data_IF_688485945982
#
_entry.id   IF_688485945982
#
_cell.length_a   1.000
_cell.length_b   1.000
_cell.length_c   1.000
_cell.angle_alpha   90.00
_cell.angle_beta   90.00
_cell.angle_gamma   90.00
#
_symmetry.space_group_name_H-M   'P 1'
#
loop_
_entity.id
_entity.type
_entity.pdbx_description
1 polymer ?
#
# COMPACT_ATOMS: atom_id res chain seq x y z
N UNK A 1 50.97 55.77 40.33
CA UNK A 1 49.97 55.18 40.77
C UNK A 1 48.61 55.21 40.58
N UNK A 2 48.00 54.42 40.35
CA UNK A 2 46.34 54.65 40.15
C UNK A 2 46.09 53.02 40.36
N UNK A 3 44.94 53.61 41.61
CA UNK A 3 44.11 52.64 42.48
C UNK A 3 43.15 51.77 41.19
N UNK A 4 42.74 50.82 41.14
CA UNK A 4 41.89 50.38 40.90
C UNK A 4 40.24 50.74 41.62
N UNK A 5 39.09 50.91 40.50
CA UNK A 5 37.94 51.01 41.07
C UNK A 5 37.12 49.78 40.36
N UNK A 6 36.95 48.88 41.33
CA UNK A 6 35.89 47.05 41.21
C UNK A 6 34.72 47.93 40.86
N UNK A 7 34.56 47.66 39.88
CA UNK A 7 32.98 47.48 39.93
C UNK A 7 32.36 45.92 39.37
N UNK A 8 31.32 46.12 40.83
CA UNK A 8 30.49 44.08 40.85
C UNK A 8 29.04 44.66 39.77
N UNK A 9 28.89 43.56 38.77
CA UNK A 9 27.87 43.48 38.32
C UNK A 9 27.01 42.15 38.31
N UNK A 10 26.13 43.11 39.24
CA UNK A 10 24.90 41.53 39.19
C UNK A 10 24.23 41.13 38.55
N UNK A 11 24.53 39.84 37.91
CA UNK A 11 23.94 39.12 37.10
C UNK A 11 23.00 38.52 37.82
N UNK A 12 21.04 39.10 37.93
CA UNK A 12 20.55 38.46 37.88
C UNK A 12 19.97 37.75 36.75
N UNK A 13 19.64 36.19 36.97
CA UNK A 13 19.49 35.20 36.54
C UNK A 13 17.99 35.23 36.47
N UNK A 14 17.36 35.05 35.47
CA UNK A 14 15.47 35.36 34.90
C UNK A 14 15.65 33.50 34.67
N UNK A 15 15.12 32.97 35.89
CA UNK A 15 14.70 31.29 35.28
C UNK A 15 13.29 31.59 34.94
N UNK A 16 13.42 31.45 33.58
CA UNK A 16 12.30 31.42 32.66
C UNK A 16 11.18 29.71 32.83
N UNK A 17 10.88 29.61 33.95
CA UNK A 17 10.22 28.26 34.14
C UNK A 17 9.02 28.17 33.02
N UNK A 18 9.89 27.20 31.91
CA UNK A 18 8.99 26.70 30.18
C UNK A 18 7.62 26.28 31.09
N UNK A 19 6.32 26.65 30.92
CA UNK A 19 4.99 25.80 31.00
C UNK A 19 5.81 24.86 30.08
N UNK A 20 5.67 23.25 30.35
CA UNK A 20 5.51 22.06 29.52
C UNK A 20 4.15 22.13 29.05
N UNK A 21 3.45 22.75 27.92
CA UNK A 21 2.46 22.37 27.46
C UNK A 21 2.56 21.08 26.81
N UNK A 22 1.60 20.30 28.15
CA UNK A 22 1.52 18.86 27.68
C UNK A 22 0.85 18.50 26.21
N UNK A 23 1.74 18.37 24.79
CA UNK A 23 1.00 17.80 23.61
C UNK A 23 0.21 16.99 24.16
N UNK A 24 -0.85 17.00 23.16
CA UNK A 24 -2.13 15.78 22.90
C UNK A 24 -1.21 14.44 22.85
N UNK A 25 -1.82 13.49 23.25
CA UNK A 25 -0.76 12.16 23.41
C UNK A 25 -0.81 10.98 21.81
N UNK A 26 0.26 11.63 21.29
CA UNK A 26 0.22 10.70 19.89
C UNK A 26 -0.58 9.40 19.67
N UNK A 27 -1.15 9.54 18.57
CA UNK A 27 -2.28 8.56 18.54
C UNK A 27 -1.93 7.56 17.15
N UNK A 28 -0.78 8.14 16.52
CA UNK A 28 -0.29 6.98 15.08
C UNK A 28 1.35 7.42 15.16
N UNK A 29 2.05 6.60 14.59
CA UNK A 29 3.47 6.36 14.56
C UNK A 29 3.49 5.87 13.33
N UNK A 30 4.41 6.77 11.88
CA UNK A 30 5.40 6.20 10.78
C UNK A 30 6.49 5.70 11.20
N UNK A 31 6.64 5.01 10.98
CA UNK A 31 8.42 4.50 11.28
C UNK A 31 8.86 3.42 10.01
N UNK A 32 9.92 2.49 10.33
CA UNK A 32 10.67 1.55 9.55
C UNK A 32 11.56 2.29 8.67
N UNK A 33 11.43 1.90 7.35
CA UNK A 33 12.79 3.13 6.44
C UNK A 33 12.14 4.24 6.10
N UNK A 34 12.29 5.05 6.82
CA UNK A 34 12.01 6.86 7.14
C UNK A 34 12.99 7.56 7.51
N UNK A 35 13.68 8.40 6.80
CA UNK A 35 14.29 9.76 7.39
C UNK A 35 13.67 10.36 8.36
N UNK A 36 12.73 10.43 8.65
CA UNK A 36 11.82 11.26 9.54
C UNK A 36 10.79 10.41 10.29
N UNK A 37 11.11 9.66 11.62
CA UNK A 37 10.05 9.25 12.11
C UNK A 37 9.08 10.31 12.70
N UNK A 38 7.31 10.37 11.98
CA UNK A 38 6.44 11.10 12.57
C UNK A 38 5.72 10.25 13.42
N UNK A 39 5.25 10.94 14.65
CA UNK A 39 4.32 10.77 15.97
C UNK A 39 3.33 11.76 15.69
N UNK A 40 1.81 11.49 15.10
CA UNK A 40 0.81 12.39 14.85
C UNK A 40 -0.19 11.86 15.86
N UNK A 41 -1.15 13.61 15.60
CA UNK A 41 -2.06 13.34 16.69
C UNK A 41 -3.31 13.63 15.32
N UNK A 42 -4.40 13.48 15.80
CA UNK A 42 -5.83 13.37 15.19
C UNK A 42 -5.37 15.18 14.90
N UNK A 43 -5.71 16.02 15.49
CA UNK A 43 -5.49 17.34 14.92
C UNK A 43 -4.27 17.69 14.19
N UNK A 44 -3.32 16.66 13.82
CA UNK A 44 -2.03 16.86 13.35
C UNK A 44 -2.74 16.96 11.77
N UNK A 45 -3.04 15.47 11.81
CA UNK A 45 -4.21 14.79 10.67
C UNK A 45 -5.04 15.98 10.06
N UNK A 46 -5.49 16.49 10.54
CA UNK A 46 -6.59 17.88 10.09
C UNK A 46 -5.88 18.87 9.75
N UNK A 47 -4.92 19.33 9.83
CA UNK A 47 -4.57 20.04 9.75
C UNK A 47 -3.57 20.37 8.27
N UNK A 48 -3.50 18.86 8.03
CA UNK A 48 -2.74 18.85 6.64
C UNK A 48 -3.62 18.80 5.35
N UNK A 49 -3.28 18.33 4.19
CA UNK A 49 -4.45 18.68 2.83
C UNK A 49 -4.79 17.36 2.79
N UNK A 50 -5.73 17.44 3.78
CA UNK A 50 -6.91 16.84 3.93
C UNK A 50 -8.27 16.46 2.31
N UNK A 51 -8.73 15.22 2.23
CA UNK A 51 -9.28 15.29 0.98
C UNK A 51 -10.65 14.53 1.57
N UNK A 52 -11.88 14.53 0.74
CA UNK A 52 -12.76 13.65 1.07
C UNK A 52 -12.79 13.01 0.61
N UNK A 53 -13.07 11.19 0.69
CA UNK A 53 -13.45 10.38 0.02
C UNK A 53 -14.57 9.73 0.89
N UNK A 54 -15.37 8.94 -0.30
CA UNK A 54 -16.76 8.41 -0.04
C UNK A 54 -15.80 6.50 0.24
N UNK A 55 -16.67 6.15 1.17
CA UNK A 55 -16.31 4.60 1.19
C UNK A 55 -17.84 3.94 1.57
N UNK A 56 -18.22 2.92 1.21
CA UNK A 56 -19.33 2.00 1.51
C UNK A 56 -18.65 1.15 2.74
N UNK A 57 -19.40 1.05 3.68
CA UNK A 57 -18.18 0.13 4.84
C UNK A 57 -19.33 -1.56 4.66
N UNK A 58 -19.24 -2.22 3.61
CA UNK A 58 -20.02 -3.37 3.17
C UNK A 58 -17.99 -4.47 3.22
N UNK A 59 -18.24 -5.29 3.81
CA UNK A 59 -17.61 -6.55 3.82
C UNK A 59 -17.48 -7.53 3.37
N UNK A 60 -16.52 -8.12 2.80
CA UNK A 60 -17.03 -9.79 2.14
C UNK A 60 -17.92 -10.76 2.50
N UNK A 61 -18.09 -10.51 3.96
CA UNK A 61 -18.63 -11.49 4.46
C UNK A 61 -20.09 -10.79 4.53
N UNK A 62 -20.80 -9.98 3.83
CA UNK A 62 -21.53 -9.02 3.94
C UNK A 62 -22.11 -8.45 5.04
N UNK A 63 -21.03 -8.30 6.42
CA UNK A 63 -21.71 -7.13 7.10
C UNK A 63 -21.45 -5.57 6.55
N UNK A 64 -22.60 -4.67 7.36
CA UNK A 64 -22.77 -3.63 6.63
C UNK A 64 -22.21 -2.37 8.24
N UNK A 65 -21.67 -1.76 8.09
CA UNK A 65 -20.60 -0.69 8.98
C UNK A 65 -21.09 0.70 8.90
N UNK A 66 -22.04 1.01 7.51
CA UNK A 66 -22.34 2.55 7.29
C UNK A 66 -22.00 2.42 6.05
N UNK A 67 -21.98 3.98 5.59
CA UNK A 67 -21.57 5.23 4.65
C UNK A 67 -21.10 6.02 5.06
N UNK A 68 -20.03 6.43 4.87
CA UNK A 68 -19.22 7.99 5.28
C UNK A 68 -18.84 8.45 4.09
N UNK A 69 -18.79 9.90 4.26
CA UNK A 69 -17.43 10.94 3.24
C UNK A 69 -16.57 11.17 4.56
N UNK A 70 -15.26 10.30 4.54
CA UNK A 70 -13.78 10.45 5.26
C UNK A 70 -13.06 11.40 4.94
N UNK A 71 -12.93 11.93 6.19
CA UNK A 71 -11.81 13.48 5.56
C UNK A 71 -10.41 13.64 6.10
N UNK A 72 -9.30 12.70 5.19
CA UNK A 72 -7.77 12.74 5.99
C UNK A 72 -7.26 13.00 4.94
N UNK A 73 -5.77 12.33 5.34
CA UNK A 73 -4.66 13.02 4.63
C UNK A 73 -4.09 11.61 3.67
N UNK A 74 -4.05 11.84 2.26
CA UNK A 74 -3.63 10.71 1.70
C UNK A 74 -2.55 10.14 2.31
N UNK A 75 -2.31 8.35 2.08
CA UNK A 75 -1.15 8.27 2.82
C UNK A 75 0.18 8.11 2.39
N UNK A 76 -0.02 7.94 0.83
CA UNK A 76 1.14 8.50 0.02
C UNK A 76 1.67 10.29 0.86
N UNK A 77 1.20 11.06 1.00
CA UNK A 77 1.57 12.15 1.37
C UNK A 77 2.30 12.38 2.83
N UNK A 78 1.61 11.54 3.94
CA UNK A 78 2.26 10.74 5.17
C UNK A 78 3.41 10.58 4.55
N UNK A 79 3.82 9.22 3.56
CA UNK A 79 4.90 8.77 3.52
C UNK A 79 5.94 9.96 3.15
N UNK A 80 5.26 10.90 2.15
CA UNK A 80 6.82 11.35 1.35
C UNK A 80 6.94 12.39 2.51
N UNK A 81 6.24 12.95 3.91
CA UNK A 81 6.60 13.95 4.72
C UNK A 81 7.97 13.12 5.47
N UNK A 82 7.42 11.75 5.97
CA UNK A 82 8.38 11.00 6.69
C UNK A 82 9.69 10.92 5.88
N UNK A 83 9.73 10.96 4.74
CA UNK A 83 10.96 11.07 3.70
C UNK A 83 11.50 9.09 3.69
N UNK A 84 10.67 8.72 2.69
CA UNK A 84 11.40 6.94 2.93
C UNK A 84 13.01 6.91 2.32
N UNK A 85 13.66 5.83 3.07
CA UNK A 85 14.43 5.72 2.40
C UNK A 85 15.24 4.59 2.68
N UNK A 86 15.62 3.49 1.27
CA UNK A 86 16.00 2.43 1.57
C UNK A 86 17.94 2.50 2.22
N UNK A 87 18.32 1.64 3.31
CA UNK A 87 19.42 1.56 3.70
C UNK A 87 20.51 0.72 2.19
N UNK A 88 21.40 -0.11 2.53
CA UNK A 88 22.21 -0.16 1.66
C UNK A 88 21.89 -1.21 1.15
N UNK A 89 21.01 -1.44 -0.07
CA UNK A 89 20.79 -2.44 -0.93
C UNK A 89 21.71 -2.62 -2.04
N UNK A 90 21.55 -3.54 -2.66
CA UNK A 90 21.58 -3.74 -4.16
C UNK A 90 20.31 -3.45 -5.44
N UNK A 91 19.52 -3.11 -4.91
CA UNK A 91 18.49 -2.30 -5.50
C UNK A 91 17.94 -1.27 -4.78
N UNK A 92 17.62 -0.13 -5.32
CA UNK A 92 17.28 1.16 -4.91
C UNK A 92 16.58 1.85 -5.08
N UNK A 93 15.67 1.00 -5.91
CA UNK A 93 13.86 1.23 -6.45
C UNK A 93 13.04 0.99 -5.09
N UNK A 94 12.01 1.84 -4.76
CA UNK A 94 11.60 1.15 -3.70
C UNK A 94 9.94 0.76 -4.14
N UNK A 95 9.94 -0.15 -5.31
CA UNK A 95 8.90 -0.80 -6.21
C UNK A 95 9.01 -2.23 -5.16
N UNK A 96 9.62 -2.39 -4.90
CA UNK A 96 9.69 -3.96 -3.53
C UNK A 96 9.71 -3.81 -2.11
N UNK A 97 8.83 -2.00 -1.90
CA UNK A 97 8.62 -2.36 -0.50
C UNK A 97 7.16 -2.34 0.49
N UNK A 98 6.81 -2.79 1.12
CA UNK A 98 5.98 -2.65 1.80
C UNK A 98 5.53 -2.18 2.66
N UNK A 99 4.17 -1.61 3.12
CA UNK A 99 3.55 -0.58 3.80
C UNK A 99 3.02 -1.58 4.99
N UNK A 100 3.08 -1.61 6.07
CA UNK A 100 2.43 -2.57 7.35
C UNK A 100 1.86 -1.95 8.16
N UNK A 101 0.44 -1.60 8.52
CA UNK A 101 -0.66 -1.04 9.04
C UNK A 101 -0.92 -1.89 10.35
N UNK A 102 -0.99 -1.30 11.15
CA UNK A 102 -1.45 -1.98 12.26
C UNK A 102 -2.44 -1.16 13.44
N UNK A 103 -3.90 -1.56 14.11
CA UNK A 103 -3.98 -1.07 14.61
C UNK A 103 -4.34 -1.05 16.21
N UNK A 104 -4.95 -0.67 17.40
CA UNK A 104 -4.74 -1.08 18.83
C UNK A 104 -5.51 -2.26 18.74
N UNK A 105 -6.16 -3.07 18.36
CA UNK A 105 -6.60 -4.79 18.36
C UNK A 105 -5.40 -5.44 17.77
N UNK A 106 -4.42 -4.81 17.62
CA UNK A 106 -3.28 -5.77 16.68
C UNK A 106 -3.85 -6.17 15.48
N UNK A 107 -4.75 -6.04 14.63
CA UNK A 107 -4.97 -6.22 13.19
C UNK A 107 -4.21 -6.25 12.74
N UNK A 108 -3.70 -6.18 11.36
CA UNK A 108 -2.89 -5.96 10.40
C UNK A 108 -3.03 -6.27 8.96
N UNK A 109 -2.46 -4.76 8.29
CA UNK A 109 -2.84 -5.52 6.93
C UNK A 109 -1.64 -4.59 6.32
N UNK A 110 -1.09 -5.40 4.39
CA UNK A 110 0.11 -5.01 4.22
C UNK A 110 -0.83 -4.28 3.00
N UNK A 111 -0.40 -3.57 2.53
CA UNK A 111 0.16 -2.34 1.51
C UNK A 111 1.43 -2.57 0.94
N UNK A 112 0.89 -2.55 -0.86
CA UNK A 112 2.27 -2.02 -1.61
C UNK A 112 2.83 -1.04 -1.66
N UNK A 113 4.07 -0.38 -2.20
CA UNK A 113 4.77 0.82 -2.86
C UNK A 113 3.88 1.08 -3.67
N UNK A 114 2.93 0.49 -4.45
CA UNK A 114 2.63 0.87 -5.93
C UNK A 114 1.49 1.15 -5.96
N UNK A 115 0.81 0.36 -4.99
CA UNK A 115 -0.62 0.62 -4.87
C UNK A 115 -0.94 2.54 -3.91
N UNK A 116 0.12 2.66 -3.26
CA UNK A 116 -0.14 3.99 -2.48
C UNK A 116 0.95 5.20 -3.30
N UNK A 117 1.89 4.86 -4.38
CA UNK A 117 2.48 5.83 -4.91
C UNK A 117 2.60 5.62 -6.56
N UNK A 118 2.43 4.77 -7.25
CA UNK A 118 1.89 4.78 -8.52
C UNK A 118 0.06 4.68 -9.12
N UNK A 119 -0.47 5.17 -8.12
CA UNK A 119 -2.23 5.64 -8.07
C UNK A 119 -2.18 6.52 -7.95
N UNK A 120 -3.27 6.93 -8.01
CA UNK A 120 -4.03 8.53 -7.79
C UNK A 120 -3.92 8.48 -6.44
N UNK A 121 -3.59 9.63 -5.35
CA UNK A 121 -3.97 9.54 -4.21
C UNK A 121 -5.17 9.73 -3.00
N UNK A 122 -5.65 10.00 -3.93
CA UNK A 122 -7.45 9.18 -2.93
C UNK A 122 -7.95 8.11 -2.71
N UNK A 123 -7.06 7.06 -3.57
CA UNK A 123 -7.29 5.20 -2.98
C UNK A 123 -7.50 5.20 -1.22
N UNK A 124 -5.95 5.69 -1.30
CA UNK A 124 -5.92 5.31 0.37
C UNK A 124 -5.75 6.71 1.38
N UNK A 125 -6.24 6.90 2.16
CA UNK A 125 -5.98 7.46 3.28
C UNK A 125 -5.98 7.10 4.92
N UNK A 126 -5.62 8.07 5.57
CA UNK A 126 -5.85 7.75 6.85
C UNK A 126 -6.68 9.57 7.46
N UNK A 127 -7.86 8.51 7.51
CA UNK A 127 -8.77 9.58 7.96
C UNK A 127 -8.50 10.38 9.34
N UNK A 128 -9.34 11.27 9.78
CA UNK A 128 -9.45 11.72 10.97
C UNK A 128 -11.24 12.32 11.31
N UNK A 129 -11.67 12.36 10.57
CA UNK A 129 -13.22 12.60 10.56
C UNK A 129 -14.00 11.91 9.74
N UNK A 130 -15.57 11.73 9.98
CA UNK A 130 -16.47 11.42 9.04
C UNK A 130 -17.96 11.63 9.05
N UNK A 131 -18.29 11.93 7.93
CA UNK A 131 -20.17 12.40 8.25
C UNK A 131 -20.32 11.38 7.64
N UNK A 132 -21.57 10.82 7.92
CA UNK A 132 -22.68 9.69 7.73
C UNK A 132 -23.29 10.37 6.20
N UNK A 133 -23.50 9.17 5.28
CA UNK A 133 -24.28 9.59 3.94
C UNK A 133 -25.97 9.16 4.64
N UNK A 134 -26.58 10.14 4.83
CA UNK A 134 -28.10 9.59 5.06
C UNK A 134 -29.13 9.25 4.24
N UNK A 135 -29.54 8.55 3.81
CA UNK A 135 -30.61 7.87 3.29
C UNK A 135 -31.78 9.07 3.26
N UNK A 136 -32.20 9.68 2.14
CA UNK A 136 -32.82 10.80 2.15
C UNK A 136 -34.93 10.29 1.81
N UNK A 137 -35.29 8.79 1.23
CA UNK A 137 -36.52 8.82 1.40
C UNK A 137 -36.12 7.39 2.54
N UNK A 138 -37.97 7.50 2.95
CA UNK A 138 -38.55 7.08 4.15
C UNK A 138 -38.06 5.21 3.90
N UNK A 139 -36.69 4.39 4.99
CA UNK A 139 -36.52 3.31 4.79
C UNK A 139 -37.54 2.21 4.93
N UNK A 140 -38.76 3.02 5.62
CA UNK A 140 -39.71 1.94 6.34
C UNK A 140 -40.57 1.86 5.24
N UNK A 141 -40.75 2.31 3.80
CA UNK A 141 -41.43 1.91 3.04
C UNK A 141 -40.60 0.71 1.89
N UNK A 142 -39.44 0.81 2.05
CA UNK A 142 -38.80 -0.51 1.77
C UNK A 142 -38.47 -2.12 2.33
N UNK A 143 -38.44 -1.67 3.63
CA UNK A 143 -38.06 -2.94 4.47
C UNK A 143 -38.42 -2.73 5.73
N UNK A 144 -38.32 -4.25 6.50
CA UNK A 144 -39.10 -4.44 7.74
C UNK A 144 -38.16 -3.65 8.78
N UNK A 145 -39.24 -2.98 9.81
CA UNK A 145 -38.73 -2.77 11.23
C UNK A 145 -36.75 -2.76 11.49
N UNK A 146 -36.97 -4.61 11.26
CA UNK A 146 -35.59 -5.37 11.79
C UNK A 146 -34.65 -5.41 11.02
N UNK A 147 -34.97 -5.02 9.75
CA UNK A 147 -33.71 -4.44 8.28
C UNK A 147 -33.44 -3.47 8.26
N UNK A 148 -33.90 -2.51 8.37
CA UNK A 148 -33.81 -1.28 8.53
C UNK A 148 -33.22 -0.48 9.49
N UNK A 149 -33.68 -0.67 10.69
CA UNK A 149 -33.16 -0.05 12.06
C UNK A 149 -31.85 -0.73 11.85
N UNK A 150 -31.37 -2.05 11.77
CA UNK A 150 -30.27 -2.06 11.92
C UNK A 150 -29.01 -2.06 11.10
N UNK A 151 -29.66 -1.28 9.58
CA UNK A 151 -28.67 -0.46 8.93
C UNK A 151 -28.83 0.79 9.52
N UNK A 152 -29.14 1.42 9.77
CA UNK A 152 -29.72 2.59 10.13
C UNK A 152 -28.83 3.19 11.72
N UNK A 153 -28.89 2.64 12.75
CA UNK A 153 -27.86 2.25 13.54
C UNK A 153 -26.68 2.26 13.42
N UNK A 154 -26.33 1.71 12.12
CA UNK A 154 -24.89 1.72 11.74
C UNK A 154 -24.08 3.07 11.27
N UNK A 155 -25.13 4.14 10.70
CA UNK A 155 -24.62 5.55 10.33
C UNK A 155 -24.06 6.82 11.70
N UNK A 156 -24.77 5.67 12.60
CA UNK A 156 -24.72 6.82 14.17
C UNK A 156 -23.64 5.93 14.99
N UNK A 157 -23.02 5.02 14.50
CA UNK A 157 -22.02 4.84 15.31
C UNK A 157 -20.60 5.62 15.13
N UNK A 158 -19.90 5.20 16.61
CA UNK A 158 -18.97 6.20 16.78
C UNK A 158 -17.50 5.08 16.27
N UNK A 159 -16.85 6.39 15.31
CA UNK A 159 -15.62 5.26 14.44
C UNK A 159 -14.73 5.96 15.43
N UNK A 160 -13.47 4.61 15.03
CA UNK A 160 -12.57 5.03 15.86
C UNK A 160 -11.44 5.45 14.79
N UNK A 161 -10.66 6.58 15.32
CA UNK A 161 -9.87 7.20 14.84
C UNK A 161 -8.32 7.41 15.41
N UNK A 162 -7.32 7.66 14.29
CA UNK A 162 -7.44 7.60 12.94
C UNK A 162 -7.94 6.27 12.24
N UNK A 163 -8.23 6.19 11.15
CA UNK A 163 -9.11 4.84 10.15
C UNK A 163 -8.11 5.20 8.86
N UNK A 164 -7.60 4.19 8.43
CA UNK A 164 -6.90 3.54 7.52
C UNK A 164 -8.40 3.78 6.54
N UNK A 165 -8.54 4.03 5.27
CA UNK A 165 -9.36 4.12 4.60
C UNK A 165 -8.67 3.56 2.97
N UNK A 166 -9.32 2.39 2.49
CA UNK A 166 -8.60 1.66 1.28
C UNK A 166 -10.39 1.71 0.24
N UNK A 167 -9.98 2.66 -0.09
CA UNK A 167 -11.68 3.21 -0.70
C UNK A 167 -11.37 2.58 -2.63
N UNK A 168 -10.38 2.08 -2.81
CA UNK A 168 -10.38 1.46 -3.82
C UNK A 168 -10.57 -0.03 -3.79
N UNK A 169 -10.85 -0.58 -2.84
CA UNK A 169 -11.18 -2.35 -2.77
C UNK A 169 -12.86 -2.66 -3.12
N UNK A 170 -12.95 -3.49 -3.47
CA UNK A 170 -14.60 -4.09 -3.75
C UNK A 170 -15.55 -4.16 -1.93
N UNK A 171 -14.64 -4.09 -0.84
CA UNK A 171 -14.95 -4.52 0.12
C UNK A 171 -13.93 -3.52 1.06
N UNK A 172 -14.66 -3.26 2.26
CA UNK A 172 -13.88 -2.95 3.19
C UNK A 172 -12.83 -3.63 4.20
N UNK A 173 -12.53 -4.72 4.20
CA UNK A 173 -11.61 -5.48 4.92
C UNK A 173 -10.54 -5.27 5.51
N UNK A 174 -9.76 -4.12 4.27
CA UNK A 174 -8.21 -3.55 4.58
C UNK A 174 -8.71 -2.47 5.25
N UNK A 175 -9.68 -1.39 5.26
CA UNK A 175 -10.09 -0.52 6.59
C UNK A 175 -9.77 -0.69 7.30
N UNK A 176 -8.54 -0.44 8.23
CA UNK A 176 -8.83 -0.32 9.67
C UNK A 176 -9.24 1.08 10.45
N UNK A 177 -9.78 0.47 11.41
CA UNK A 177 -10.26 1.62 12.53
C UNK A 177 -9.21 1.81 13.86
N UNK A 178 -8.85 2.81 14.17
CA UNK A 178 -7.86 3.04 15.17
C UNK A 178 -6.57 2.48 14.86
N UNK A 179 -6.03 2.76 14.11
CA UNK A 179 -4.30 2.66 13.51
C UNK A 179 -3.18 3.20 14.65
N UNK A 180 -2.59 2.39 14.90
CA UNK A 180 -1.63 3.24 15.89
C UNK A 180 -0.17 2.99 15.23
N UNK A 181 0.30 2.50 14.31
CA UNK A 181 1.15 2.25 13.65
C UNK A 181 1.22 1.82 11.75
N UNK A 182 2.09 2.89 11.24
CA UNK A 182 2.09 2.14 9.27
C UNK A 182 3.88 1.88 9.45
N UNK A 183 4.36 1.57 9.20
CA UNK A 183 5.48 0.72 8.57
C UNK A 183 6.26 0.33 7.62
N UNK A 184 7.04 1.21 7.27
CA UNK A 184 7.48 0.91 5.80
C UNK A 184 8.93 -0.29 5.44
N UNK A 185 8.47 -1.16 5.12
CA UNK A 185 9.62 -2.42 5.14
C UNK A 185 10.12 -3.12 3.78
N UNK A 186 11.87 -3.03 3.83
CA UNK A 186 12.36 -3.83 2.83
C UNK A 186 12.15 -5.23 3.26
N UNK A 187 11.85 -6.21 2.35
CA UNK A 187 11.68 -7.86 2.87
C UNK A 187 12.83 -8.64 2.50
N UNK A 188 13.70 -8.01 1.38
CA UNK A 188 14.22 -8.60 0.83
C UNK A 188 16.19 -7.48 0.59
N UNK A 189 16.23 -6.93 1.63
CA UNK A 189 17.48 -5.84 1.46
C UNK A 189 18.65 -6.32 1.29
N UNK A 190 19.18 -7.70 1.23
CA UNK A 190 20.45 -8.94 0.87
C UNK A 190 20.45 -9.05 -0.56
N UNK A 191 19.24 -9.03 -1.14
CA UNK A 191 18.82 -9.64 -2.10
C UNK A 191 19.69 -9.27 -3.28
N UNK A 192 20.45 -9.95 -3.94
CA UNK A 192 21.49 -9.38 -4.66
C UNK A 192 20.63 -8.99 -5.80
N UNK A 193 21.53 -7.34 -6.72
CA UNK A 193 21.28 -7.62 -7.81
C UNK A 193 22.66 -7.13 -8.77
N UNK A 194 22.72 -7.69 -10.50
CA UNK A 194 23.53 -7.98 -11.46
C UNK A 194 22.73 -7.35 -12.48
N UNK A 195 23.85 -6.76 -13.10
CA UNK A 195 23.35 -6.32 -14.65
C UNK A 195 24.21 -7.57 -15.82
N UNK A 196 22.81 -8.31 -16.25
CA UNK A 196 23.35 -9.39 -17.07
C UNK A 196 23.42 -8.72 -18.18
N UNK A 197 24.62 -9.18 -19.68
CA UNK A 197 24.70 -9.12 -20.44
C UNK A 197 23.58 -9.66 -21.54
N UNK A 198 23.06 -10.77 -20.77
CA UNK A 198 21.21 -11.02 -21.27
C UNK A 198 20.45 -11.68 -19.98
N UNK A 199 19.43 -10.30 -20.59
CA UNK A 199 18.52 -10.95 -19.54
C UNK A 199 17.09 -11.77 -20.21
N UNK A 200 17.09 -13.34 -19.70
CA UNK A 200 16.08 -14.18 -20.08
C UNK A 200 15.81 -15.30 -19.15
N UNK A 201 14.47 -15.50 -18.85
CA UNK A 201 14.10 -16.68 -18.31
C UNK A 201 13.01 -17.49 -19.28
N UNK A 202 13.57 -18.50 -19.46
CA UNK A 202 12.14 -19.41 -20.44
C UNK A 202 10.81 -19.90 -19.38
N UNK A 203 11.66 -19.71 -17.85
CA UNK A 203 9.76 -20.41 -16.99
C UNK A 203 10.00 -19.25 -15.74
N UNK A 204 9.12 -19.51 -15.45
CA UNK A 204 8.95 -18.51 -13.95
C UNK A 204 8.46 -19.77 -13.10
N UNK A 205 9.01 -19.22 -11.83
CA UNK A 205 8.21 -20.25 -10.81
C UNK A 205 7.15 -19.35 -9.27
N UNK A 206 6.19 -19.74 -8.89
CA UNK A 206 5.52 -19.31 -7.78
C UNK A 206 6.42 -20.44 -6.63
N UNK A 207 6.50 -19.63 -5.58
CA UNK A 207 7.04 -20.79 -4.37
C UNK A 207 6.45 -20.01 -2.98
N UNK A 208 5.57 -20.78 -2.75
CA UNK A 208 4.72 -20.33 -1.08
C UNK A 208 5.77 -20.50 0.27
N UNK A 209 4.92 -19.85 1.22
CA UNK A 209 5.44 -19.87 2.65
C UNK A 209 5.84 -21.02 2.69
N UNK A 210 5.46 -22.17 2.94
CA UNK A 210 6.13 -23.23 2.94
C UNK A 210 6.60 -24.11 1.81
N UNK A 211 7.63 -22.99 0.70
CA UNK A 211 8.30 -23.37 0.07
C UNK A 211 8.17 -24.75 -0.45
N UNK A 212 6.81 -24.97 -1.24
CA UNK A 212 6.06 -25.49 -2.02
C UNK A 212 6.55 -24.81 -3.53
N UNK A 213 7.36 -25.44 -4.86
CA UNK A 213 7.39 -24.56 -5.86
C UNK A 213 6.20 -24.81 -6.75
N UNK A 214 5.79 -24.22 -7.61
CA UNK A 214 4.71 -24.54 -9.06
C UNK A 214 5.60 -23.84 -10.15
N UNK A 215 6.01 -24.48 -11.00
CA UNK A 215 6.78 -24.01 -11.92
C UNK A 215 6.07 -23.86 -13.22
N UNK A 216 5.97 -22.83 -14.10
CA UNK A 216 5.24 -22.40 -15.16
C UNK A 216 5.86 -22.31 -16.64
N UNK A 217 5.74 -23.20 -17.22
CA UNK A 217 6.33 -22.90 -18.40
C UNK A 217 5.69 -22.56 -19.68
N UNK A 218 4.27 -22.43 -19.53
CA UNK A 218 3.43 -22.27 -20.59
C UNK A 218 2.06 -21.05 -19.75
N UNK A 219 1.15 -20.39 -20.20
CA UNK A 219 0.52 -19.65 -20.20
C UNK A 219 -0.84 -20.06 -21.04
N UNK A 220 -0.90 -21.23 -22.42
CA UNK A 220 -2.42 -21.25 -23.16
C UNK A 220 -3.63 -21.94 -22.72
N UNK A 221 -3.06 -22.78 -21.16
CA UNK A 221 -4.26 -23.48 -20.54
C UNK A 221 -5.07 -22.21 -19.62
N UNK A 222 -4.44 -21.03 -19.52
CA UNK A 222 -5.03 -19.93 -18.46
C UNK A 222 -6.22 -19.06 -19.16
N UNK A 223 -7.29 -18.23 -19.03
CA UNK A 223 -7.83 -17.35 -19.56
C UNK A 223 -6.81 -15.91 -19.36
N UNK A 224 -6.85 -15.58 -20.90
CA UNK A 224 -6.39 -14.65 -20.97
C UNK A 224 -6.69 -13.36 -21.68
N UNK A 225 -6.46 -12.33 -21.72
CA UNK A 225 -6.68 -10.94 -22.08
C UNK A 225 -5.27 -10.02 -23.53
N UNK A 226 -5.89 -9.74 -24.26
CA UNK A 226 -5.12 -8.36 -24.52
C UNK A 226 -5.40 -6.94 -24.05
N UNK A 227 -4.52 -6.23 -24.26
CA UNK A 227 -4.70 -4.59 -23.62
C UNK A 227 -3.38 -3.82 -24.47
N UNK A 228 -4.23 -2.74 -24.50
CA UNK A 228 -2.70 -1.39 -24.90
C UNK A 228 -2.63 -1.13 -23.58
N UNK A 229 -1.03 -0.70 -23.28
CA UNK A 229 -0.33 -0.06 -22.54
C UNK A 229 0.35 1.30 -22.75
N UNK A 230 -0.13 2.10 -21.80
CA UNK A 230 0.85 3.37 -21.55
C UNK A 230 2.61 2.93 -20.73
N UNK A 231 3.40 3.52 -21.77
CA UNK A 231 4.76 3.00 -20.70
C UNK A 231 5.60 4.29 -20.51
N UNK A 232 4.87 4.65 -19.42
CA UNK A 232 5.59 5.68 -18.58
C UNK A 232 6.50 5.61 -17.26
N UNK A 233 8.37 5.54 -17.57
CA UNK A 233 8.61 5.39 -16.36
C UNK A 233 9.17 6.57 -15.43
N UNK A 234 9.16 5.93 -14.57
CA UNK A 234 9.72 6.58 -13.52
C UNK A 234 11.19 7.56 -13.77
N UNK A 235 11.13 8.58 -13.76
CA UNK A 235 12.88 9.42 -14.13
C UNK A 235 13.10 8.78 -15.64
N UNK A 236 12.08 7.70 -16.31
CA UNK A 236 12.26 8.06 -17.47
C UNK A 236 11.59 8.80 -19.06
N UNK A 237 10.49 8.83 -18.32
CA UNK A 237 9.42 9.51 -19.07
C UNK A 237 8.71 8.78 -20.15
N UNK A 238 8.33 9.12 -21.32
CA UNK A 238 6.72 8.63 -22.06
C UNK A 238 7.55 7.78 -23.20
N UNK A 239 7.19 6.48 -23.22
CA UNK A 239 8.07 5.47 -23.95
C UNK A 239 6.96 5.05 -25.22
N UNK A 240 5.55 5.56 -25.50
CA UNK A 240 4.80 5.15 -26.10
C UNK A 240 3.53 4.27 -25.82
N UNK A 241 2.88 3.40 -26.82
CA UNK A 241 1.46 2.19 -26.38
C UNK A 241 2.17 1.31 -26.81
N UNK A 242 2.00 0.17 -26.39
CA UNK A 242 2.14 -1.05 -26.84
C UNK A 242 0.86 -1.93 -26.28
N UNK A 243 0.81 -3.14 -27.41
CA UNK A 243 -0.03 -4.14 -27.18
C UNK A 243 0.50 -5.12 -26.74
N UNK A 244 -0.20 -5.78 -25.41
CA UNK A 244 0.55 -6.92 -25.19
C UNK A 244 -0.58 -7.99 -24.07
N UNK A 245 -0.65 -9.25 -24.44
CA UNK A 245 -1.56 -10.09 -24.68
C UNK A 245 -0.88 -11.47 -23.14
N UNK A 246 -1.36 -12.00 -22.77
CA UNK A 246 -1.25 -12.95 -21.56
C UNK A 246 -1.95 -13.65 -20.35
N UNK A 247 -2.32 -14.53 -19.93
CA UNK A 247 -2.58 -15.25 -18.67
C UNK A 247 -2.53 -13.46 -17.51
N UNK A 248 -4.25 -14.22 -17.06
CA UNK A 248 -4.49 -13.29 -15.85
C UNK A 248 -3.73 -13.45 -14.33
N UNK A 249 -3.25 -12.65 -13.97
CA UNK A 249 -1.95 -12.90 -13.11
C UNK A 249 -2.56 -13.60 -11.43
N UNK A 250 -4.14 -13.55 -11.11
CA UNK A 250 -5.11 -13.82 -10.40
C UNK A 250 -5.52 -15.43 -10.77
N UNK A 251 -5.52 -15.81 -11.76
CA UNK A 251 -5.58 -17.29 -12.66
C UNK A 251 -4.48 -18.14 -11.94
N UNK A 252 -3.20 -17.12 -12.19
CA UNK A 252 -2.07 -18.24 -12.10
C UNK A 252 -1.94 -18.38 -10.13
N UNK A 253 -1.83 -17.46 -9.63
CA UNK A 253 -1.62 -17.57 -8.25
C UNK A 253 -3.00 -18.24 -7.41
N UNK A 254 -4.01 -18.42 -8.27
CA UNK A 254 -5.37 -19.36 -8.04
C UNK A 254 -4.86 -20.68 -7.73
N UNK A 255 -3.76 -21.26 -8.75
CA UNK A 255 -3.27 -22.68 -9.14
C UNK A 255 -2.66 -23.25 -7.85
N UNK A 256 -1.45 -21.94 -7.21
CA UNK A 256 -0.57 -21.94 -6.83
C UNK A 256 -1.20 -22.05 -5.39
N UNK A 257 -2.74 -22.39 -4.86
CA UNK A 257 -3.64 -22.60 -4.28
C UNK A 257 -3.25 -21.56 -2.69
N UNK A 258 -2.50 -20.18 -2.59
CA UNK A 258 -2.07 -19.44 -2.12
C UNK A 258 -3.16 -19.05 -0.85
N UNK A 259 -3.39 -19.37 0.28
CA UNK A 259 -4.82 -19.41 1.18
C UNK A 259 -4.64 -17.78 1.47
N UNK A 260 -6.03 -16.58 1.06
CA UNK A 260 -6.41 -15.53 1.36
C UNK A 260 -5.75 -15.27 2.78
N UNK A 261 -5.06 -13.75 2.78
CA UNK A 261 -4.49 -13.21 4.03
C UNK A 261 -4.02 -11.51 3.82
N UNK A 262 -4.60 -10.90 4.24
CA UNK A 262 -4.28 -9.35 4.17
C UNK A 262 -3.11 -8.90 4.92
N UNK A 263 -2.27 -9.84 5.13
CA UNK A 263 -0.53 -9.46 5.45
C UNK A 263 -0.07 -10.55 4.79
N UNK A 264 -0.44 -11.10 3.09
CA UNK A 264 0.51 -11.95 2.38
C UNK A 264 0.79 -10.52 1.04
N UNK A 265 2.40 -10.62 1.32
CA UNK A 265 2.99 -9.97 -0.61
C UNK A 265 2.84 -11.69 -1.68
N UNK A 266 3.63 -10.93 -3.10
CA UNK A 266 4.04 -11.17 -3.90
C UNK A 266 4.92 -10.39 -4.39
N UNK A 267 6.22 -11.15 -4.04
CA UNK A 267 7.68 -10.17 -4.71
C UNK A 267 8.07 -11.08 -5.92
N UNK A 268 7.82 -9.94 -7.00
CA UNK A 268 7.78 -10.66 -8.41
C UNK A 268 9.25 -10.13 -8.91
N UNK A 269 10.27 -11.38 -9.34
CA UNK A 269 11.97 -11.17 -9.51
C UNK A 269 12.28 -11.40 -10.76
N UNK A 270 13.25 -10.28 -11.56
CA UNK A 270 13.75 -11.72 -12.52
C UNK A 270 15.40 -11.36 -11.93
N UNK A 271 15.93 -12.25 -13.41
CA UNK A 271 17.26 -12.83 -13.03
C UNK A 271 18.42 -12.06 -12.37
N UNK A 272 17.94 -10.28 -13.25
CA UNK A 272 18.98 -9.61 -12.81
C UNK A 272 19.30 -8.91 -11.40
N UNK A 273 18.01 -9.03 -10.87
CA UNK A 273 17.84 -8.53 -9.27
C UNK A 273 16.52 -8.08 -9.47
N UNK A 274 15.97 -7.55 -10.60
CA UNK A 274 15.14 -6.44 -10.47
C UNK A 274 13.59 -6.95 -9.95
N UNK A 275 13.07 -6.75 -9.50
CA UNK A 275 11.73 -7.33 -8.23
C UNK A 275 10.91 -5.59 -8.23
N UNK A 276 9.48 -6.55 -7.86
CA UNK A 276 8.47 -5.60 -7.49
C UNK A 276 7.66 -6.30 -7.25
N UNK A 277 6.73 -5.68 -5.62
CA UNK A 277 6.11 -6.20 -4.70
C UNK A 277 4.55 -5.97 -4.95
N UNK A 278 4.02 -6.63 -4.60
CA UNK A 278 2.25 -6.31 -4.59
C UNK A 278 1.85 -7.32 -3.72
N UNK A 279 0.79 -6.60 -2.81
CA UNK A 279 -0.06 -6.71 -2.20
C UNK A 279 -0.47 -8.16 -2.17
N UNK A 280 -1.81 -8.85 -1.22
CA UNK A 280 -2.52 -9.49 -1.45
C UNK A 280 -4.09 -8.71 -1.67
N UNK A 281 -4.16 -7.61 -1.06
CA UNK A 281 -4.90 -6.72 -1.04
C UNK A 281 -4.75 -6.31 -3.13
N UNK A 282 -4.39 -5.69 -3.31
CA UNK A 282 -3.56 -4.73 -4.45
C UNK A 282 -4.31 -6.18 -5.88
N UNK A 283 -4.06 -7.48 -5.62
CA UNK A 283 -4.26 -7.97 -6.38
C UNK A 283 -5.76 -8.70 -6.45
N UNK A 284 -5.84 -8.91 -5.51
CA UNK A 284 -7.27 -9.34 -5.36
C UNK A 284 -8.97 -8.83 -5.11
N UNK A 285 -8.41 -7.35 -4.09
CA UNK A 285 -9.55 -7.25 -3.05
C UNK A 285 -9.65 -5.73 -4.26
N UNK A 286 -8.45 -5.10 -4.68
CA UNK A 286 -8.71 -3.93 -5.90
C UNK A 286 -9.39 -4.81 -7.20
N UNK A 287 -10.61 -3.82 -8.07
CA UNK A 287 -10.62 -4.79 -9.32
C UNK A 287 -9.56 -4.10 -10.04
N UNK A 288 -8.60 -2.90 -9.82
CA UNK A 288 -7.47 -3.25 -10.84
C UNK A 288 -7.00 -3.99 -10.61
N UNK A 289 -7.11 -5.01 -10.11
CA UNK A 289 -5.89 -6.37 -9.69
C UNK A 289 -6.24 -7.54 -10.89
N UNK A 290 -7.64 -7.08 -11.33
CA UNK A 290 -8.13 -8.18 -12.23
C UNK A 290 -7.30 -7.98 -13.78
N UNK A 291 -7.16 -6.96 -13.73
CA UNK A 291 -6.70 -6.53 -15.06
C UNK A 291 -4.81 -6.92 -14.93
N UNK A 292 -4.22 -6.87 -13.89
CA UNK A 292 -3.09 -7.71 -14.23
C UNK A 292 -3.05 -9.26 -14.69
N UNK A 293 -1.85 -9.26 -15.85
CA UNK A 293 -1.20 -10.28 -16.59
C UNK A 293 0.01 -10.60 -16.45
N UNK A 294 0.48 -12.00 -16.78
CA UNK A 294 1.40 -12.53 -17.37
C UNK A 294 1.13 -12.44 -18.63
N UNK A 295 2.10 -11.42 -19.63
CA UNK A 295 1.97 -11.00 -20.50
C UNK A 295 3.11 -12.29 -21.26
N UNK A 296 3.07 -12.76 -22.31
CA UNK A 296 3.72 -14.00 -23.22
C UNK A 296 4.04 -13.19 -24.35
N UNK A 297 2.88 -12.49 -24.99
CA UNK A 297 2.70 -11.80 -26.95
C UNK A 297 2.97 -10.62 -26.47
N UNK A 298 3.66 -9.80 -27.13
CA UNK A 298 4.35 -8.20 -27.46
C UNK A 298 3.83 -7.78 -29.32
N UNK A 299 2.96 -7.09 -29.21
CA UNK A 299 2.38 -6.44 -30.83
C UNK A 299 2.21 -7.52 -31.60
N UNK A 300 1.52 -8.81 -31.07
CA UNK A 300 0.91 -9.79 -31.68
C UNK A 300 1.69 -11.26 -31.68
N UNK A 301 2.95 -10.76 -31.37
CA UNK A 301 4.29 -11.75 -31.19
C UNK A 301 4.68 -12.47 -29.91
N UNK A 302 5.41 -13.75 -29.66
CA UNK A 302 5.68 -14.16 -28.67
C UNK A 302 6.66 -13.17 -27.56
N UNK A 303 6.96 -13.08 -27.27
CA UNK A 303 8.08 -12.49 -25.99
C UNK A 303 9.07 -13.12 -26.16
N UNK A 304 10.59 -12.29 -27.05
CA UNK A 304 11.88 -13.74 -27.23
C UNK A 304 12.77 -12.54 -26.65
N UNK A 305 12.67 -11.22 -26.78
CA UNK A 305 13.56 -10.48 -26.20
C UNK A 305 13.71 -9.43 -24.72
N UNK A 306 14.34 -10.08 -23.90
CA UNK A 306 13.95 -9.49 -22.22
C UNK A 306 12.96 -10.63 -21.84
N UNK A 307 13.03 -11.89 -21.89
CA UNK A 307 12.54 -12.89 -21.23
C UNK A 307 11.41 -13.07 -21.70
N UNK A 308 10.29 -14.50 -21.75
CA UNK A 308 9.19 -15.23 -22.16
C UNK A 308 7.83 -14.80 -21.62
N UNK A 309 8.51 -13.66 -20.24
CA UNK A 309 7.08 -13.95 -19.30
C UNK A 309 7.49 -12.30 -19.08
N UNK A 310 6.59 -11.28 -19.16
CA UNK A 310 6.27 -10.03 -18.39
C UNK A 310 5.40 -9.87 -17.39
N UNK A 311 5.48 -9.37 -16.57
CA UNK A 311 4.48 -9.42 -15.82
C UNK A 311 3.98 -7.64 -15.75
N UNK A 312 2.63 -7.25 -16.44
CA UNK A 312 1.60 -5.96 -16.41
C UNK A 312 1.15 -5.57 -15.36
N UNK A 313 1.24 -4.48 -14.96
CA UNK A 313 0.29 -3.57 -13.94
C UNK A 313 -0.60 -2.56 -14.79
N UNK A 314 -1.35 -2.85 -15.29
CA UNK A 314 -2.13 -2.10 -16.28
C UNK A 314 -2.64 -0.82 -15.70
N UNK A 315 -3.20 -0.93 -14.39
CA UNK A 315 -3.44 0.46 -13.31
C UNK A 315 -2.51 1.24 -13.12
N UNK A 316 -1.56 0.86 -12.87
CA UNK A 316 0.13 1.69 -12.72
C UNK A 316 -0.14 3.03 -14.13
N UNK A 317 0.12 4.33 -12.99
CA UNK A 317 0.76 5.60 -13.95
C UNK A 317 2.11 5.20 -14.06
N UNK A 318 2.96 4.40 -13.47
CA UNK A 318 4.04 4.06 -13.61
C UNK A 318 4.66 2.37 -13.83
N UNK A 319 5.07 2.40 -15.23
CA UNK A 319 5.36 0.92 -15.60
C UNK A 319 6.66 0.72 -15.00
N UNK A 320 7.36 1.02 -13.82
CA UNK A 320 8.13 0.69 -13.20
C UNK A 320 7.78 -0.98 -12.28
N UNK A 321 6.75 -1.28 -12.10
CA UNK A 321 6.65 -2.77 -11.95
C UNK A 321 6.29 -3.87 -12.95
N UNK A 322 6.29 -3.37 -14.36
CA UNK A 322 6.05 -4.03 -15.33
C UNK A 322 7.29 -4.81 -15.52
N UNK A 323 7.56 -6.14 -14.29
CA UNK A 323 8.78 -6.81 -14.60
C UNK A 323 8.99 -7.50 -15.57
N UNK A 324 10.14 -7.62 -16.53
CA UNK A 324 10.39 -8.13 -17.90
C UNK A 324 11.04 -9.58 -17.37
N UNK A 325 10.76 -10.40 -18.32
CA UNK A 325 12.04 -11.75 -17.82
C UNK A 325 11.66 -12.27 -16.04
N UNK A 326 10.33 -12.43 -15.95
CA UNK A 326 10.49 -12.91 -14.51
C UNK A 326 10.58 -14.17 -14.21
N UNK A 327 11.38 -14.68 -13.28
CA UNK A 327 11.95 -16.10 -13.10
C UNK A 327 11.24 -16.42 -11.23
N UNK A 328 10.65 -15.33 -10.91
CA UNK A 328 10.37 -16.10 -9.18
C UNK A 328 9.01 -14.82 -9.12
N UNK A 329 8.06 -16.13 -8.29
CA UNK A 329 7.32 -14.79 -7.39
C UNK A 329 7.16 -15.41 -6.35
N UNK A 330 7.77 -14.57 -4.75
CA UNK A 330 7.74 -15.39 -3.80
C UNK A 330 6.55 -14.75 -3.07
N UNK A 331 5.57 -15.77 -2.49
CA UNK A 331 4.63 -15.46 -1.43
C UNK A 331 5.40 -15.14 -0.10
N UNK A 332 5.22 -13.71 0.66
CA UNK A 332 6.37 -13.40 2.20
C UNK A 332 4.60 -13.32 2.96
N UNK A 333 4.61 -13.81 4.06
CA UNK A 333 4.02 -12.97 5.31
C UNK A 333 4.68 -12.52 5.86
N UNK A 334 3.92 -10.86 5.84
CA UNK A 334 4.36 -9.87 6.67
C UNK A 334 4.20 -9.29 8.13
N UNK A 335 3.23 -10.73 8.43
CA UNK A 335 2.45 -10.82 9.82
C UNK A 335 3.78 -10.56 10.81
N UNK A 336 3.56 -9.86 11.68
CA UNK A 336 4.43 -9.35 12.78
C UNK A 336 4.32 -9.49 14.24
N UNK A 337 4.26 -10.06 15.07
CA UNK A 337 3.91 -10.51 16.43
C UNK A 337 3.88 -8.92 16.88
N UNK A 338 3.24 -8.42 18.12
CA UNK A 338 3.53 -6.93 19.21
C UNK A 338 5.02 -6.71 19.34
N UNK A 339 5.18 -6.48 19.54
CA UNK A 339 6.51 -6.28 19.92
C UNK A 339 6.50 -5.93 21.61
N UNK A 340 6.56 -6.99 22.44
CA UNK A 340 6.25 -7.17 24.38
C UNK A 340 7.47 -5.77 24.35
#
# INVERSE_FOLDING_TARGET
>A
MKRKFGWFVFFTALFFTGDILAGSPSVLSITGLVKQPLNLTVDDLERHRSIEVQLNEVMEDSGYHGVFYYSGVPLKTLLEFASIEKGETAFSKKVDLAVLVRNREGKQVVLSWGEVFYRNPGRIIVAASAIPIMPRHDCKTCHSPEVYKSRLVQLHRKIGFPKLVVSSDSYADRSLEGITSIEVLDLCPKMPAKRLKKLFAPEFSITDVVRRTLVFKDLSSYPRRAMKIKHLGEGKGYHGIEKVEGAYLRNIIDKAGIAPDLCKIFLVSAPDGYRALFSYGEIFLDPAGERMIIADRLNGKPIEKGGKFVLVAPGDLMADRHVKSIRRIEVISVRQDPKL
#
